data_IF_886024721005
#
_entry.id   IF_886024721005
#
_cell.length_a   1.000
_cell.length_b   1.000
_cell.length_c   1.000
_cell.angle_alpha   90.00
_cell.angle_beta   90.00
_cell.angle_gamma   90.00
#
_symmetry.space_group_name_H-M   'P 1'
#
loop_
_entity.id
_entity.type
_entity.pdbx_description
1 polymer ?
#
# COMPACT_ATOMS: atom_id res chain seq x y z
N UNK A 1 -40.20 -2.14 26.75
CA UNK A 1 -39.93 -1.53 25.16
C UNK A 1 -38.78 -0.55 25.12
N UNK A 2 -38.11 -1.71 24.15
CA UNK A 2 -36.65 -0.30 23.42
C UNK A 2 -37.29 1.24 23.12
N UNK A 3 -36.85 1.98 23.81
CA UNK A 3 -37.02 3.59 22.90
C UNK A 3 -36.33 3.81 22.18
N UNK A 4 -35.76 2.49 20.82
CA UNK A 4 -34.78 3.10 19.87
C UNK A 4 -35.39 4.87 18.98
N UNK A 5 -36.23 4.08 18.38
CA UNK A 5 -37.27 4.79 17.43
C UNK A 5 -37.89 6.86 17.95
N UNK A 6 -37.88 6.60 19.21
CA UNK A 6 -37.75 8.13 19.89
C UNK A 6 -37.16 8.69 20.02
N UNK A 7 -35.80 8.37 20.10
CA UNK A 7 -34.60 9.23 19.93
C UNK A 7 -33.78 8.98 19.04
N UNK A 8 -34.31 8.27 17.43
CA UNK A 8 -33.63 8.68 16.30
C UNK A 8 -32.50 10.12 16.16
N UNK A 9 -33.45 11.06 16.20
CA UNK A 9 -32.72 12.13 15.68
C UNK A 9 -31.75 12.56 16.44
N UNK A 10 -31.18 11.77 17.97
CA UNK A 10 -29.86 12.13 18.68
C UNK A 10 -28.80 11.33 17.89
N UNK A 11 -29.58 9.58 17.49
CA UNK A 11 -28.59 9.02 16.42
C UNK A 11 -28.52 9.42 15.66
N UNK A 12 -29.07 10.23 14.16
CA UNK A 12 -28.75 11.01 13.30
C UNK A 12 -27.43 12.22 13.76
N UNK A 13 -28.00 13.10 15.07
CA UNK A 13 -27.03 14.00 14.55
C UNK A 13 -25.47 13.57 15.19
N UNK A 14 -25.40 12.68 16.36
CA UNK A 14 -24.04 11.53 16.10
C UNK A 14 -23.49 11.10 15.33
N UNK A 15 -24.43 10.41 14.08
CA UNK A 15 -23.75 10.09 13.31
C UNK A 15 -23.07 11.07 12.16
N UNK A 16 -24.16 12.21 11.91
CA UNK A 16 -23.52 13.06 11.23
C UNK A 16 -22.45 14.04 11.79
N UNK A 17 -22.37 13.94 12.94
CA UNK A 17 -21.12 14.79 13.79
C UNK A 17 -19.70 13.82 13.78
N UNK A 18 -19.90 12.62 13.26
CA UNK A 18 -18.59 12.21 12.68
C UNK A 18 -18.59 11.65 11.12
N UNK A 19 -19.50 11.90 10.57
CA UNK A 19 -19.50 11.84 9.16
C UNK A 19 -19.11 13.15 8.44
N UNK A 20 -19.79 13.84 8.83
CA UNK A 20 -18.84 15.39 8.12
C UNK A 20 -17.65 16.21 8.14
N UNK A 21 -17.35 16.07 9.50
CA UNK A 21 -16.06 16.19 9.43
C UNK A 21 -14.81 15.06 8.98
N UNK A 22 -15.40 13.62 8.57
CA UNK A 22 -14.45 13.35 7.57
C UNK A 22 -14.47 13.28 6.09
N UNK A 23 -15.69 13.85 5.72
CA UNK A 23 -15.87 14.07 4.58
C UNK A 23 -15.39 15.30 4.43
N UNK A 24 -15.15 16.66 5.35
CA UNK A 24 -14.25 17.70 5.15
C UNK A 24 -12.96 17.36 4.80
N UNK A 25 -12.78 16.47 5.87
CA UNK A 25 -10.81 16.12 5.93
C UNK A 25 -10.89 15.41 4.49
N UNK A 26 -11.52 14.68 4.21
CA UNK A 26 -11.52 13.65 2.44
C UNK A 26 -11.43 15.10 0.98
N UNK A 27 -12.26 16.03 1.58
CA UNK A 27 -12.04 17.48 0.67
C UNK A 27 -11.07 17.85 0.87
N UNK A 28 -10.37 18.25 1.99
CA UNK A 28 -9.25 19.01 2.09
C UNK A 28 -8.10 18.28 1.50
N UNK A 29 -8.04 16.96 2.14
CA UNK A 29 -6.87 16.21 0.99
C UNK A 29 -7.20 16.42 -0.56
N UNK A 30 -8.41 16.05 -0.95
CA UNK A 30 -8.73 16.31 -2.32
C UNK A 30 -7.67 17.68 -2.87
N UNK A 31 -7.94 18.90 -2.18
CA UNK A 31 -7.67 20.23 -2.87
C UNK A 31 -5.55 20.48 -2.28
N UNK A 32 -5.95 19.68 -1.23
CA UNK A 32 -4.16 19.96 -0.80
C UNK A 32 -2.77 18.94 -1.51
N UNK A 33 -3.46 17.39 -1.73
CA UNK A 33 -2.59 16.49 -2.57
C UNK A 33 -3.06 16.16 -3.81
N UNK A 34 -4.31 16.35 -3.97
CA UNK A 34 -4.80 16.06 -5.38
C UNK A 34 -5.64 14.68 -5.39
N UNK A 35 -5.89 14.31 -4.17
CA UNK A 35 -6.36 13.05 -4.06
C UNK A 35 -7.05 12.80 -2.80
N UNK A 36 -8.61 12.33 -2.66
CA UNK A 36 -9.22 12.19 -1.88
C UNK A 36 -8.35 11.03 -0.33
N UNK A 37 -7.39 10.04 -1.05
CA UNK A 37 -7.32 9.23 -0.20
C UNK A 37 -5.95 8.90 -0.80
N UNK A 38 -4.88 8.46 -0.10
CA UNK A 38 -3.84 8.15 -0.39
C UNK A 38 -3.97 6.54 -0.73
N UNK A 39 -4.29 6.50 -2.20
CA UNK A 39 -4.35 5.56 -2.97
C UNK A 39 -3.17 4.51 -2.88
N UNK A 40 -3.26 3.16 -2.43
CA UNK A 40 -2.04 2.06 -2.45
C UNK A 40 -2.17 1.59 -3.98
N UNK A 41 -0.91 0.80 -3.99
CA UNK A 41 -0.08 0.25 -5.34
C UNK A 41 -1.34 -0.33 -6.51
N UNK A 42 -2.01 -0.78 -5.73
CA UNK A 42 -3.13 -1.75 -6.58
C UNK A 42 -3.84 -0.67 -7.28
N UNK A 43 -4.06 0.74 -6.98
CA UNK A 43 -4.90 1.74 -8.01
C UNK A 43 -3.80 2.89 -8.91
N UNK A 44 -2.53 2.91 -8.22
CA UNK A 44 -1.55 3.58 -9.08
C UNK A 44 -0.78 2.96 -10.17
N UNK A 45 -0.62 1.97 -9.57
CA UNK A 45 0.47 0.65 -10.28
C UNK A 45 2.02 1.01 -9.19
N UNK A 46 2.26 -0.30 -8.79
CA UNK A 46 3.15 -0.42 -8.11
C UNK A 46 4.21 -1.60 -7.93
N UNK A 47 4.74 -2.17 -7.02
CA UNK A 47 5.15 -3.38 -7.18
C UNK A 47 5.44 -3.35 -5.11
N UNK A 48 5.76 -4.82 -5.34
CA UNK A 48 5.59 -5.66 -4.20
C UNK A 48 6.49 -6.84 -4.21
N UNK A 49 7.62 -6.82 -3.52
CA UNK A 49 8.71 -7.68 -3.22
C UNK A 49 8.35 -8.78 -1.75
N UNK A 50 8.19 -9.85 -1.77
CA UNK A 50 8.40 -11.04 -1.01
C UNK A 50 9.56 -11.32 -1.43
N UNK A 51 10.51 -11.26 0.22
CA UNK A 51 11.68 -11.25 0.48
C UNK A 51 11.68 -12.39 1.53
N UNK A 52 13.04 -13.73 1.40
CA UNK A 52 13.31 -14.04 2.66
C UNK A 52 14.97 -14.36 2.45
N UNK A 53 15.52 -13.72 3.61
CA UNK A 53 17.04 -13.83 3.71
C UNK A 53 16.96 -15.26 4.50
N UNK A 54 18.43 -16.13 3.76
CA UNK A 54 18.47 -17.24 4.79
C UNK A 54 19.48 -16.72 5.54
N UNK A 55 19.80 -15.57 6.16
CA UNK A 55 20.93 -15.11 7.04
C UNK A 55 20.22 -14.09 8.08
N UNK A 56 20.62 -13.74 9.31
CA UNK A 56 20.23 -12.48 9.90
C UNK A 56 21.15 -11.71 9.88
N UNK A 57 20.88 -10.32 9.29
CA UNK A 57 21.61 -9.37 8.40
C UNK A 57 20.41 -8.25 8.06
N UNK A 58 19.51 -8.65 7.33
CA UNK A 58 18.55 -7.88 6.76
C UNK A 58 17.98 -7.12 8.22
N UNK A 59 17.90 -5.83 8.12
CA UNK A 59 17.40 -4.54 9.25
C UNK A 59 16.30 -4.09 8.07
N UNK A 60 15.28 -3.46 8.77
CA UNK A 60 14.29 -2.65 8.07
C UNK A 60 14.89 -1.21 7.37
N UNK A 61 16.13 -0.71 8.00
CA UNK A 61 16.76 0.39 7.56
C UNK A 61 17.51 0.08 6.41
N UNK A 62 18.44 -1.41 6.72
CA UNK A 62 19.32 -1.48 5.50
C UNK A 62 18.64 -1.99 3.98
N UNK A 63 17.25 -2.46 4.37
CA UNK A 63 16.39 -2.76 3.18
C UNK A 63 15.85 -1.49 2.45
N UNK A 64 15.26 -0.62 3.28
CA UNK A 64 14.89 0.77 2.87
C UNK A 64 16.34 1.69 2.25
N UNK A 65 17.09 1.28 2.86
CA UNK A 65 18.76 2.27 2.12
C UNK A 65 18.78 1.55 0.50
N UNK A 66 18.86 -0.14 0.38
CA UNK A 66 18.75 -0.51 -1.03
C UNK A 66 17.78 0.08 -1.84
N UNK A 67 16.81 0.03 -1.59
CA UNK A 67 15.58 0.42 -2.28
C UNK A 67 15.30 1.86 -2.48
N UNK A 68 16.39 3.15 -1.36
CA UNK A 68 16.28 4.56 -1.72
C UNK A 68 17.68 4.59 -3.11
N UNK A 69 18.65 4.09 -2.64
CA UNK A 69 19.81 4.17 -3.61
C UNK A 69 19.25 3.66 -5.13
N UNK A 70 18.29 2.99 -5.24
CA UNK A 70 18.02 2.38 -6.41
C UNK A 70 16.13 3.84 -6.99
N UNK A 71 16.46 4.84 -6.44
CA UNK A 71 15.27 6.12 -7.05
C UNK A 71 14.13 5.72 -6.07
N UNK A 72 13.89 4.61 -5.07
CA UNK A 72 12.58 4.62 -4.19
C UNK A 72 12.45 4.92 -2.75
N UNK A 73 11.82 6.22 -2.57
CA UNK A 73 12.17 7.00 -1.26
C UNK A 73 10.88 6.78 -0.34
N UNK A 74 9.80 5.97 -1.32
CA UNK A 74 8.71 5.94 -0.28
C UNK A 74 8.41 4.51 -0.15
N UNK A 75 9.14 3.78 -0.17
CA UNK A 75 9.13 2.06 0.69
C UNK A 75 8.36 2.07 1.94
N UNK A 76 7.07 1.10 1.84
CA UNK A 76 6.50 0.37 2.92
C UNK A 76 7.08 -0.82 2.82
N UNK A 77 7.59 -1.17 4.65
CA UNK A 77 8.54 -2.24 4.96
C UNK A 77 7.60 -3.02 5.76
N UNK A 78 7.69 -4.01 5.67
CA UNK A 78 7.00 -5.06 7.02
C UNK A 78 7.62 -6.16 7.27
N UNK A 79 7.68 -6.75 8.57
CA UNK A 79 8.29 -8.31 8.81
C UNK A 79 7.22 -9.20 8.53
N UNK A 80 7.22 -10.04 8.09
CA UNK A 80 6.20 -11.39 8.25
C UNK A 80 6.86 -12.33 8.67
N UNK A 81 5.54 -12.69 9.18
CA UNK A 81 5.74 -14.13 10.32
C UNK A 81 6.30 -13.80 11.58
N UNK A 82 7.35 -14.56 11.94
CA UNK A 82 8.07 -14.82 13.56
C UNK A 82 9.25 -14.15 13.15
N UNK A 83 9.99 -13.28 13.55
CA UNK A 83 11.24 -12.77 13.57
C UNK A 83 12.47 -13.76 12.98
N UNK A 84 12.56 -14.77 13.40
CA UNK A 84 13.37 -15.79 13.37
C UNK A 84 12.88 -16.02 12.18
N UNK A 85 12.31 -16.18 10.83
CA UNK A 85 11.88 -16.23 9.44
C UNK A 85 12.55 -15.73 8.65
N UNK A 86 13.22 -14.42 9.01
CA UNK A 86 13.57 -13.72 7.76
C UNK A 86 12.97 -13.08 6.73
N UNK A 87 11.44 -13.29 7.12
CA UNK A 87 10.44 -12.65 5.80
C UNK A 87 10.41 -11.17 5.91
N UNK A 88 10.19 -10.44 4.50
CA UNK A 88 9.97 -9.10 4.70
C UNK A 88 9.20 -8.72 3.51
N UNK A 89 8.18 -8.09 3.56
CA UNK A 89 7.10 -7.45 2.37
C UNK A 89 7.66 -6.45 2.08
N UNK A 90 8.02 -5.81 1.03
CA UNK A 90 8.24 -4.64 0.64
C UNK A 90 7.05 -4.08 -0.56
N UNK A 91 6.52 -2.77 -0.10
CA UNK A 91 5.76 -2.05 -1.07
C UNK A 91 6.62 -1.03 -1.52
N UNK A 92 6.72 -0.69 -2.83
CA UNK A 92 7.50 0.03 -3.63
C UNK A 92 6.65 1.00 -4.99
N UNK A 93 7.19 1.99 -5.19
CA UNK A 93 6.52 1.87 -6.77
C UNK A 93 6.91 1.13 -7.92
N UNK A 94 6.44 1.40 -8.62
CA UNK A 94 6.75 0.68 -10.10
C UNK A 94 7.99 0.82 -10.35
N UNK A 95 9.00 -0.40 -11.29
CA UNK A 95 10.21 0.11 -11.54
C UNK A 95 10.20 -0.92 -12.49
N UNK A 96 11.34 -0.49 -13.44
CA UNK A 96 11.07 -1.37 -14.46
C UNK A 96 12.31 -2.59 -13.90
N UNK A 97 12.54 -3.61 -14.89
CA UNK A 97 12.79 -4.41 -14.46
C UNK A 97 14.29 -4.83 -14.47
N UNK A 98 15.01 -4.14 -15.23
CA UNK A 98 16.71 -3.69 -15.07
C UNK A 98 17.01 -3.44 -13.51
N UNK A 99 16.27 -2.36 -12.98
CA UNK A 99 15.96 -1.67 -11.85
C UNK A 99 15.76 -2.16 -10.90
N UNK A 100 14.69 -3.42 -11.25
CA UNK A 100 14.13 -4.30 -10.01
C UNK A 100 15.41 -5.33 -9.82
N UNK A 101 16.34 -5.78 -10.62
CA UNK A 101 17.28 -6.75 -10.45
C UNK A 101 18.88 -6.03 -10.11
N UNK A 102 18.71 -4.75 -10.42
CA UNK A 102 19.74 -4.22 -9.59
C UNK A 102 18.97 -4.08 -8.03
N UNK A 103 18.05 -3.85 -7.46
CA UNK A 103 17.27 -4.05 -6.42
C UNK A 103 17.74 -5.13 -5.55
N UNK A 104 17.64 -6.07 -6.30
CA UNK A 104 17.52 -7.76 -5.49
C UNK A 104 18.86 -7.88 -5.27
N UNK A 105 19.97 -7.25 -6.44
CA UNK A 105 21.17 -7.51 -6.16
C UNK A 105 21.70 -6.97 -5.09
N UNK A 106 21.95 -5.52 -4.66
CA UNK A 106 21.74 -4.66 -3.40
C UNK A 106 21.27 -5.04 -2.84
N UNK A 107 20.32 -5.85 -2.21
CA UNK A 107 19.51 -6.60 -1.35
C UNK A 107 19.98 -8.16 -0.93
N UNK A 108 20.98 -8.48 -1.69
CA UNK A 108 21.78 -9.83 -1.96
C UNK A 108 22.78 -9.64 -1.21
N UNK A 109 23.65 -8.46 -1.65
CA UNK A 109 24.85 -7.79 -0.90
C UNK A 109 24.76 -7.44 0.50
N UNK A 110 23.49 -7.14 1.46
CA UNK A 110 23.08 -7.31 2.65
C UNK A 110 22.79 -8.83 3.24
N UNK A 111 22.12 -9.83 2.79
CA UNK A 111 22.52 -10.54 3.55
C UNK A 111 22.00 -11.58 2.07
N UNK A 112 22.28 -12.65 1.72
CA UNK A 112 21.72 -13.70 1.15
C UNK A 112 20.49 -14.46 1.18
N UNK A 113 19.68 -14.03 -0.27
CA UNK A 113 18.34 -13.97 -0.29
C UNK A 113 17.69 -15.80 -0.88
N UNK A 114 17.00 -16.07 -0.06
CA UNK A 114 16.75 -17.46 -1.05
C UNK A 114 15.71 -17.04 -1.87
N UNK A 115 16.36 -17.64 -3.28
CA UNK A 115 15.46 -17.04 -4.51
C UNK A 115 14.30 -17.80 -4.84
N UNK A 116 14.27 -19.02 -4.14
CA UNK A 116 12.84 -19.89 -4.26
C UNK A 116 12.17 -19.11 -3.66
N UNK A 117 11.95 -18.71 -2.75
CA UNK A 117 10.94 -17.46 -1.63
C UNK A 117 10.74 -16.20 -2.17
N UNK A 118 11.66 -15.98 -3.57
CA UNK A 118 11.37 -14.49 -3.87
C UNK A 118 10.34 -14.40 -4.89
N UNK A 119 9.51 -13.67 -4.82
CA UNK A 119 8.17 -13.15 -5.18
C UNK A 119 8.43 -11.53 -5.40
N UNK A 120 8.32 -11.33 -6.49
CA UNK A 120 8.52 -9.72 -7.30
C UNK A 120 6.71 -10.16 -8.09
N UNK A 121 6.09 -8.82 -7.34
CA UNK A 121 4.94 -8.78 -8.16
C UNK A 121 4.76 -7.30 -8.81
N UNK A 122 4.66 -6.73 -9.79
CA UNK A 122 4.68 -5.26 -10.73
C UNK A 122 3.33 -5.14 -11.06
N UNK A 123 2.61 -3.96 -11.13
CA UNK A 123 1.33 -3.78 -11.67
C UNK A 123 1.95 -2.09 -12.20
N UNK A 124 1.93 -2.14 -13.45
CA UNK A 124 2.56 -0.43 -14.28
C UNK A 124 0.97 0.34 -14.29
N UNK A 125 0.99 1.48 -13.93
CA UNK A 125 0.32 2.42 -14.26
C UNK A 125 -0.75 2.75 -14.59
N UNK A 126 -0.53 2.13 -16.31
CA UNK A 126 -1.53 1.99 -16.80
C UNK A 126 -2.60 1.25 -16.35
N UNK A 127 -2.27 -0.03 -15.79
CA UNK A 127 -3.03 -1.11 -15.69
C UNK A 127 -3.67 -0.49 -14.19
N UNK A 128 -2.56 -0.11 -13.48
CA UNK A 128 -3.65 0.20 -11.98
C UNK A 128 -4.71 1.12 -12.47
N UNK A 129 -4.76 2.36 -13.60
CA UNK A 129 -5.45 3.08 -14.07
C UNK A 129 -6.88 2.69 -14.55
N UNK A 130 -6.65 1.44 -15.45
CA UNK A 130 -8.22 1.08 -16.08
C UNK A 130 -8.68 0.45 -15.03
N UNK A 131 -7.84 -0.37 -14.10
CA UNK A 131 -8.82 -0.92 -12.90
C UNK A 131 -9.33 -0.44 -11.97
N UNK A 132 -8.87 0.64 -12.08
CA UNK A 132 -9.44 2.05 -10.99
C UNK A 132 -10.50 2.56 -11.49
N UNK A 133 -10.57 2.91 -12.94
CA UNK A 133 -11.61 3.14 -13.32
C UNK A 133 -13.01 2.53 -13.59
N UNK A 134 -12.76 1.35 -14.12
CA UNK A 134 -13.25 -0.07 -13.52
C UNK A 134 -14.39 -0.25 -12.38
N UNK A 135 -13.54 -0.04 -11.62
CA UNK A 135 -13.46 0.05 -10.31
C UNK A 135 -14.74 1.08 -9.82
N UNK A 136 -14.69 2.46 -10.07
CA UNK A 136 -15.40 3.43 -10.02
C UNK A 136 -16.82 3.20 -10.86
N UNK A 137 -16.41 2.96 -12.28
CA UNK A 137 -17.76 2.85 -12.93
C UNK A 137 -18.88 1.48 -12.47
N UNK A 138 -18.35 0.45 -11.32
CA UNK A 138 -19.00 -0.92 -10.82
C UNK A 138 -19.75 0.01 -9.69
N UNK A 139 -18.97 0.63 -9.36
CA UNK A 139 -19.84 1.17 -7.86
C UNK A 139 -20.80 1.95 -8.23
N UNK A 140 -20.92 3.04 -9.48
CA UNK A 140 -22.05 3.81 -9.83
C UNK A 140 -23.48 3.03 -10.34
N UNK A 141 -22.58 1.81 -11.23
CA UNK A 141 -23.77 1.32 -11.43
C UNK A 141 -24.66 0.11 -10.80
N UNK A 142 -23.59 -0.33 -9.40
CA UNK A 142 -24.02 -1.21 -8.20
C UNK A 142 -25.10 0.19 -7.36
N UNK A 143 -24.91 1.11 -7.39
CA UNK A 143 -25.35 2.16 -6.57
C UNK A 143 -26.75 2.75 -6.87
N UNK A 144 -26.76 2.35 -8.36
CA UNK A 144 -27.83 2.79 -9.14
C UNK A 144 -29.08 2.65 -9.51
#
# INVERSE_FOLDING_TARGET
MFSLIQKRRWFYLFSSALIIPGLVIMLYSLFTTGSLFRLGNEFIGGSIYELRFLEEGATEASIRQAFQENGNDGVTIQRLGNPEANRWSVRASFQETSVSQQIIESLNAIAPIDLDSLRVEQVSPTVGQEVTQSAILAVLVAAA
#
